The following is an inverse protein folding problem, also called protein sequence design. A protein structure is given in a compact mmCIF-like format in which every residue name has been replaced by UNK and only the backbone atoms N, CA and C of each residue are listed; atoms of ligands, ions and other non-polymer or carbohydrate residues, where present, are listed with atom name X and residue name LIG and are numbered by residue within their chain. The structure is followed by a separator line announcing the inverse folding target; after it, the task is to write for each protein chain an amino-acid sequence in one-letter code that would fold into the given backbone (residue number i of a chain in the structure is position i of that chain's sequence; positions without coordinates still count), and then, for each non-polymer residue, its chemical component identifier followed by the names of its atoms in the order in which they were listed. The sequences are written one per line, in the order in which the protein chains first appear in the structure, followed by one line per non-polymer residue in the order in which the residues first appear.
data_IF_569278262384
#
_entry.id   IF_569278262384
#
_cell.length_a   1.000
_cell.length_b   1.000
_cell.length_c   1.000
_cell.angle_alpha   90.00
_cell.angle_beta   90.00
_cell.angle_gamma   90.00
#
_symmetry.space_group_name_H-M   'P 1'
#
loop_
_entity.id
_entity.type
_entity.pdbx_description
1 polymer ?
#
# COMPACT_ATOMS: atom_id res chain seq x y z
N UNK A 1 -17.52 0.36 -10.46
CA UNK A 1 -18.70 -0.54 -11.23
C UNK A 1 -20.23 -0.45 -10.73
N UNK A 2 -20.71 -0.01 -9.46
CA UNK A 2 -21.51 -0.39 -9.41
C UNK A 2 -22.36 1.94 -9.90
N UNK A 3 -22.18 2.14 -9.93
CA UNK A 3 -22.42 4.06 -10.08
C UNK A 3 -21.97 4.03 -11.61
N UNK A 4 -21.16 3.18 -12.36
CA UNK A 4 -21.11 3.04 -14.03
C UNK A 4 -21.71 2.24 -14.59
N UNK A 5 -22.42 1.02 -13.83
CA UNK A 5 -23.87 0.50 -14.31
C UNK A 5 -24.95 0.98 -14.07
N UNK A 6 -24.81 2.51 -13.66
CA UNK A 6 -26.15 3.48 -13.42
C UNK A 6 -26.86 2.93 -12.30
N UNK A 7 -26.19 2.21 -11.22
CA UNK A 7 -26.63 2.13 -9.75
C UNK A 7 -26.53 3.44 -9.02
N UNK A 8 -27.95 3.41 -8.28
CA UNK A 8 -28.09 4.68 -7.08
C UNK A 8 -27.43 4.53 -5.85
N UNK A 9 -26.15 5.28 -5.42
CA UNK A 9 -25.26 4.87 -4.28
C UNK A 9 -25.90 5.24 -3.08
N UNK A 10 -26.56 4.46 -2.13
CA UNK A 10 -27.42 5.40 -1.49
C UNK A 10 -26.30 4.96 0.18
N UNK A 11 -26.23 5.94 1.08
CA UNK A 11 -25.67 5.89 2.18
C UNK A 11 -25.98 4.04 2.75
N UNK A 12 -27.05 3.60 2.82
CA UNK A 12 -27.42 2.22 3.32
C UNK A 12 -26.26 1.16 2.92
N UNK A 13 -26.51 1.64 1.51
CA UNK A 13 -25.34 0.18 0.63
C UNK A 13 -24.15 0.59 0.33
N UNK A 14 -23.80 1.70 0.70
CA UNK A 14 -21.98 2.64 1.47
C UNK A 14 -21.70 1.25 2.79
N UNK A 15 -22.50 1.85 3.33
CA UNK A 15 -22.22 1.46 4.75
C UNK A 15 -21.95 -0.25 4.44
N UNK A 16 -23.13 -0.97 4.00
CA UNK A 16 -22.97 -2.69 4.18
C UNK A 16 -21.45 -2.92 2.81
N UNK A 17 -21.13 -1.78 2.37
CA UNK A 17 -19.75 -2.29 1.21
C UNK A 17 -18.99 -2.27 2.26
N UNK A 18 -18.98 -0.81 2.67
CA UNK A 18 -17.87 -0.61 3.95
C UNK A 18 -17.63 -1.86 5.11
N UNK A 19 -18.85 -2.79 5.56
CA UNK A 19 -18.60 -3.40 6.33
C UNK A 19 -18.15 -4.53 6.35
N UNK A 20 -18.44 -5.05 5.12
CA UNK A 20 -18.04 -6.26 4.09
C UNK A 20 -16.37 -6.06 3.86
N UNK A 21 -15.93 -4.74 3.42
CA UNK A 21 -15.03 -4.60 3.50
C UNK A 21 -14.04 -5.13 4.55
N UNK A 22 -14.66 -4.01 5.49
CA UNK A 22 -13.88 -4.36 6.75
C UNK A 22 -13.40 -5.66 7.45
N UNK A 23 -14.58 -6.45 6.93
CA UNK A 23 -14.84 -7.52 7.54
C UNK A 23 -13.44 -8.72 6.97
N UNK A 24 -13.54 -8.59 5.53
CA UNK A 24 -12.74 -9.14 4.50
C UNK A 24 -11.00 -8.65 5.03
N UNK A 25 -11.12 -7.17 5.13
CA UNK A 25 -9.45 -6.95 5.23
C UNK A 25 -9.13 -7.64 6.75
N UNK A 26 -9.62 -7.26 8.02
CA UNK A 26 -9.47 -7.35 9.64
C UNK A 26 -9.62 -9.08 10.01
N UNK A 27 -10.17 -9.97 8.90
CA UNK A 27 -10.66 -11.35 9.39
C UNK A 27 -11.46 -10.88 10.50
N UNK A 28 -11.71 -12.42 11.03
CA UNK A 28 -12.93 -12.95 11.91
C UNK A 28 -11.96 -12.78 13.45
N UNK A 29 -11.01 -12.37 13.63
CA UNK A 29 -10.54 -12.07 15.30
C UNK A 29 -10.33 -10.42 15.68
N UNK A 30 -11.28 -9.61 14.67
CA UNK A 30 -11.44 -8.50 14.79
C UNK A 30 -13.20 -8.13 15.22
N UNK A 31 -12.87 -7.71 16.07
CA UNK A 31 -14.71 -7.08 16.12
C UNK A 31 -14.87 -5.84 15.36
N UNK A 32 -15.57 -6.22 14.14
CA UNK A 32 -16.48 -4.96 13.92
C UNK A 32 -18.15 -4.42 14.06
N UNK A 33 -17.43 -3.28 14.57
CA UNK A 33 -18.56 -2.35 15.55
C UNK A 33 -19.43 -1.65 14.73
N UNK A 34 -20.76 -1.44 14.91
CA UNK A 34 -21.55 -1.09 13.96
C UNK A 34 -21.15 0.66 13.19
N UNK A 35 -20.85 1.01 14.38
CA UNK A 35 -20.36 2.79 14.14
C UNK A 35 -19.02 2.62 13.40
N UNK A 36 -18.70 1.60 12.59
CA UNK A 36 -17.47 1.62 11.53
C UNK A 36 -18.18 1.23 10.30
N UNK A 37 -19.02 1.29 10.16
CA UNK A 37 -20.06 1.24 8.35
C UNK A 37 -20.10 2.38 8.31
N UNK A 38 -19.92 3.74 8.40
CA UNK A 38 -19.63 4.68 8.28
C UNK A 38 -18.65 5.86 7.87
N UNK A 39 -17.64 4.80 8.43
CA UNK A 39 -16.36 5.37 8.45
C UNK A 39 -16.18 5.86 6.96
N UNK A 40 -16.56 5.41 5.99
CA UNK A 40 -16.33 6.01 4.19
C UNK A 40 -16.59 7.57 4.18
N UNK A 41 -17.64 7.83 5.05
CA UNK A 41 -17.91 9.28 4.57
C UNK A 41 -17.22 10.52 5.56
N UNK A 42 -16.01 10.06 6.82
CA UNK A 42 -15.35 11.15 7.31
C UNK A 42 -13.86 11.06 6.50
N UNK A 43 -13.65 9.63 5.47
CA UNK A 43 -12.35 10.06 4.79
C UNK A 43 -12.35 11.23 3.60
N UNK A 44 -11.49 12.34 4.38
CA UNK A 44 -11.12 13.20 3.37
C UNK A 44 -10.72 13.06 1.54
N UNK A 45 -9.82 11.76 1.81
CA UNK A 45 -9.08 11.09 0.76
C UNK A 45 -10.49 11.08 -0.50
N UNK A 46 -11.75 10.54 0.02
CA UNK A 46 -13.01 9.87 -0.62
C UNK A 46 -13.24 11.02 -1.89
N UNK A 47 -13.01 12.17 -1.66
CA UNK A 47 -13.26 13.37 -2.32
C UNK A 47 -11.92 14.01 -3.22
N UNK A 48 -11.01 13.17 -3.47
CA UNK A 48 -9.56 13.21 -4.17
C UNK A 48 -9.68 12.03 -5.37
N UNK A 49 -9.52 12.18 -6.32
CA UNK A 49 -9.80 10.82 -7.39
C UNK A 49 -8.48 10.58 -7.90
N UNK A 50 -8.86 9.17 -6.91
CA UNK A 50 -7.96 7.47 -6.69
C UNK A 50 -6.95 8.08 -6.28
N UNK A 51 -6.90 9.16 -5.18
CA UNK A 51 -5.04 9.37 -4.76
C UNK A 51 -4.94 8.51 -4.06
N UNK A 52 -5.49 7.43 -3.04
CA UNK A 52 -5.48 6.64 -1.81
C UNK A 52 -4.04 5.52 -2.11
N UNK A 53 -4.61 5.04 -3.42
CA UNK A 53 -3.24 3.61 -3.80
C UNK A 53 -1.72 4.02 -4.29
N UNK A 54 -1.85 5.62 -4.22
CA UNK A 54 -0.40 6.18 -4.39
C UNK A 54 0.57 5.78 -2.68
N UNK A 55 -0.10 5.54 -1.40
CA UNK A 55 0.66 5.13 -0.29
C UNK A 55 1.11 3.93 -0.51
N UNK A 56 0.35 3.44 -0.94
CA UNK A 56 0.38 1.74 -0.66
C UNK A 56 1.93 1.52 -1.90
N UNK A 57 1.57 1.80 -2.87
CA UNK A 57 2.41 1.68 -4.19
C UNK A 57 3.69 2.48 -3.92
N UNK A 58 3.67 3.99 -2.87
CA UNK A 58 5.08 4.47 -2.97
C UNK A 58 5.95 3.75 -1.74
N UNK A 59 5.07 3.33 -0.47
CA UNK A 59 5.50 2.36 0.94
C UNK A 59 6.20 1.63 -0.15
N UNK A 60 5.66 0.53 -1.24
CA UNK A 60 5.89 -0.57 -1.61
C UNK A 60 7.25 -0.36 -2.73
N UNK A 61 7.30 0.75 -3.25
CA UNK A 61 8.75 1.40 -3.93
C UNK A 61 9.75 1.47 -2.88
N UNK A 62 9.67 2.20 -2.14
CA UNK A 62 10.60 2.68 -0.70
C UNK A 62 11.02 1.45 -0.32
N UNK A 63 10.21 0.34 -0.10
CA UNK A 63 11.07 -1.13 0.75
C UNK A 63 11.70 -1.36 -0.17
N UNK A 64 11.48 -1.40 -1.68
CA UNK A 64 12.22 -2.52 -2.82
C UNK A 64 13.43 -1.36 -2.67
N UNK A 65 13.46 -0.40 -3.39
CA UNK A 65 14.96 0.79 -3.04
C UNK A 65 15.54 0.54 -1.79
N UNK A 66 15.17 0.59 -0.66
CA UNK A 66 15.64 0.21 0.74
C UNK A 66 16.13 -1.30 0.72
N UNK A 67 16.04 -2.40 0.04
CA UNK A 67 15.89 -3.47 -0.01
C UNK A 67 17.36 -3.55 -0.73
N UNK A 68 17.30 -3.22 -2.19
CA UNK A 68 17.98 -3.15 -3.06
C UNK A 68 19.78 -2.32 -2.69
N UNK A 69 19.05 -1.06 -1.83
CA UNK A 69 20.96 -0.63 -1.19
C UNK A 69 21.16 -1.69 -0.24
N UNK A 70 20.47 -2.10 0.83
CA UNK A 70 20.70 -3.27 1.69
C UNK A 70 22.24 -4.58 0.73
N UNK A 71 21.28 -4.91 0.01
CA UNK A 71 21.80 -6.19 -0.66
C UNK A 71 22.61 -6.04 -2.06
N UNK A 72 22.45 -4.97 -3.35
CA UNK A 72 23.60 -4.44 -4.01
C UNK A 72 24.66 -3.32 -3.68
N UNK A 73 24.46 -2.55 -2.58
CA UNK A 73 25.78 -1.88 -2.81
C UNK A 73 25.66 -0.63 -3.37
N UNK A 74 26.75 0.02 -3.55
CA UNK A 74 27.11 0.91 -4.95
C UNK A 74 26.46 1.06 -6.15
N UNK A 75 26.35 0.22 -6.59
CA UNK A 75 25.19 -0.01 -8.17
C UNK A 75 23.82 0.59 -7.77
N UNK A 76 22.73 0.21 -6.75
CA UNK A 76 21.59 0.52 -6.34
C UNK A 76 21.95 1.90 -5.58
N UNK A 77 22.79 2.44 -4.91
CA UNK A 77 23.08 3.92 -4.50
C UNK A 77 23.20 4.87 -5.49
N UNK A 78 24.04 4.36 -6.44
CA UNK A 78 23.70 5.14 -7.96
C UNK A 78 22.51 5.39 -8.59
N UNK A 79 21.98 4.43 -8.73
CA UNK A 79 20.46 4.45 -9.06
C UNK A 79 19.55 5.19 -8.42
N UNK A 80 19.76 5.00 -7.17
CA UNK A 80 19.25 6.10 -6.22
C UNK A 80 18.96 7.27 -6.17
N UNK A 81 20.84 7.91 -5.81
CA UNK A 81 21.04 8.86 -6.12
C UNK A 81 20.77 9.53 -7.69
N UNK A 82 20.55 9.33 -8.56
CA UNK A 82 20.07 9.28 -9.41
C UNK A 82 18.58 9.85 -9.74
N UNK A 83 17.53 8.88 -9.10
CA UNK A 83 16.46 9.03 -9.03
C UNK A 83 16.04 10.51 -8.42
N UNK A 84 16.85 10.48 -7.10
CA UNK A 84 16.50 11.90 -6.10
C UNK A 84 16.63 13.37 -7.63
N UNK A 85 17.74 13.22 -7.99
CA UNK A 85 18.40 14.10 -8.90
C UNK A 85 17.64 14.02 -10.14
N UNK A 86 16.46 13.68 -10.15
CA UNK A 86 15.55 13.49 -11.30
C UNK A 86 14.39 14.56 -10.95
N UNK A 87 14.37 14.44 -9.98
CA UNK A 87 13.27 15.58 -9.49
C UNK A 87 11.50 14.96 -10.32
N UNK A 88 10.67 15.64 -10.85
CA UNK A 88 9.53 15.49 -11.58
C UNK A 88 9.83 15.51 -13.21
N UNK A 89 10.93 15.19 -13.08
CA UNK A 89 11.38 14.99 -14.92
C UNK A 89 10.62 14.65 -15.95
N UNK A 90 9.98 13.47 -15.33
CA UNK A 90 9.33 12.00 -16.39
C UNK A 90 8.38 11.32 -15.52
N UNK A 91 7.81 10.85 -16.08
CA UNK A 91 6.51 9.98 -15.37
C UNK A 91 7.13 8.60 -14.13
N UNK A 92 6.38 8.98 -12.92
CA UNK A 92 6.82 8.47 -11.85
C UNK A 92 7.27 6.73 -12.37
N UNK A 93 6.38 5.84 -13.11
CA UNK A 93 6.73 4.97 -13.67
C UNK A 93 8.01 4.80 -14.02
N UNK A 94 8.21 5.70 -14.85
CA UNK A 94 9.77 5.89 -15.88
C UNK A 94 11.10 6.02 -15.00
N UNK A 95 10.67 6.69 -13.73
CA UNK A 95 11.89 7.57 -12.66
C UNK A 95 12.41 5.99 -12.04
N UNK A 96 11.14 5.38 -11.54
CA UNK A 96 11.41 4.26 -11.02
C UNK A 96 12.35 3.12 -11.37
N UNK A 97 11.43 2.70 -12.59
CA UNK A 97 11.88 1.72 -13.59
C UNK A 97 13.71 2.35 -13.28
N UNK A 98 13.95 3.23 -13.42
CA UNK A 98 15.54 3.95 -13.67
C UNK A 98 15.87 3.87 -12.42
N UNK A 99 15.41 3.88 -11.70
CA UNK A 99 15.96 3.28 -9.87
C UNK A 99 16.08 2.07 -9.79
N UNK A 100 15.70 0.97 -10.67
CA UNK A 100 15.31 -0.68 -10.42
C UNK A 100 14.23 -1.23 -9.80
N UNK A 101 13.21 -0.09 -10.13
CA UNK A 101 11.99 -0.61 -9.13
C UNK A 101 10.84 -0.66 -10.50
N UNK A 102 10.46 -1.82 -10.58
CA UNK A 102 9.47 -1.75 -11.58
C UNK A 102 7.78 -2.04 -11.21
N UNK A 103 6.76 -1.50 -11.01
CA UNK A 103 5.96 -0.97 -10.27
C UNK A 103 4.85 -1.76 -11.20
N UNK A 104 4.98 -1.98 -12.27
CA UNK A 104 4.37 -3.07 -13.22
C UNK A 104 4.40 -4.70 -13.03
N UNK A 105 5.51 -4.96 -12.04
CA UNK A 105 5.71 -6.31 -11.25
C UNK A 105 4.80 -6.49 -9.98
N UNK A 106 4.52 -7.87 -9.97
CA UNK A 106 4.63 -7.62 -8.05
C UNK A 106 5.58 -7.52 -7.05
N UNK A 107 6.66 -7.60 -7.66
CA UNK A 107 7.67 -8.00 -7.21
C UNK A 107 7.82 -6.78 -5.94
N UNK A 108 7.35 -5.54 -6.04
CA UNK A 108 7.37 -4.58 -4.87
C UNK A 108 6.80 -4.61 -3.88
N UNK A 109 5.72 -5.21 -4.02
CA UNK A 109 4.47 -5.22 -3.36
C UNK A 109 4.55 -7.07 -2.14
N UNK A 110 5.19 -7.91 -3.19
CA UNK A 110 5.74 -9.26 -2.11
C UNK A 110 6.88 -9.11 -1.38
N UNK A 111 8.29 -8.35 -1.79
CA UNK A 111 9.34 -7.76 -0.82
C UNK A 111 8.59 -6.99 0.61
N UNK A 112 7.67 -6.10 0.23
CA UNK A 112 6.95 -5.40 1.26
C UNK A 112 6.49 -6.35 2.25
N UNK A 113 5.48 -7.14 1.73
CA UNK A 113 4.61 -8.74 2.64
C UNK A 113 5.74 -9.31 2.91
N UNK A 114 6.97 -9.85 2.70
CA UNK A 114 7.93 -10.42 2.85
C UNK A 114 8.71 -10.03 4.58
N UNK A 115 8.72 -8.34 4.45
CA UNK A 115 9.16 -7.85 5.17
C UNK A 115 8.55 -7.51 6.73
N UNK A 116 7.12 -7.65 6.06
CA UNK A 116 6.40 -7.70 7.30
C UNK A 116 6.05 -8.83 7.91
N UNK A 117 6.26 -9.93 7.10
CA UNK A 117 6.12 -11.13 7.71
C UNK A 117 7.17 -11.62 8.63
N UNK A 118 8.46 -11.62 8.29
CA UNK A 118 9.74 -11.40 8.94
C UNK A 118 10.10 -10.57 10.50
N UNK A 119 9.67 -9.55 10.15
CA UNK A 119 9.08 -8.74 11.59
C UNK A 119 7.97 -8.91 12.28
N UNK A 120 6.86 -9.77 11.65
CA UNK A 120 6.00 -9.96 13.13
C UNK A 120 6.74 -11.33 13.58
N UNK A 121 6.84 -12.19 12.97
CA UNK A 121 7.60 -13.42 12.94
C UNK A 121 9.32 -13.68 14.15
N UNK A 122 9.70 -12.11 14.34
CA UNK A 122 11.15 -11.88 15.18
C UNK A 122 9.90 -11.29 16.51
N UNK A 123 8.88 -10.47 16.49
CA UNK A 123 8.55 -9.96 17.24
C UNK A 123 7.58 -11.10 18.25
N UNK A 124 6.79 -11.99 17.61
CA UNK A 124 6.19 -13.25 18.17
C UNK A 124 7.50 -14.23 18.92
N UNK A 125 8.79 -14.62 18.22
CA UNK A 125 9.38 -15.02 18.63
C UNK A 125 10.52 -14.24 19.89
N UNK A 126 10.41 -13.10 20.14
CA UNK A 126 10.40 -11.98 21.78
C UNK A 126 9.54 -12.14 22.02
N UNK A 127 8.54 -12.20 22.35
CA UNK A 127 6.95 -12.38 23.42
C UNK A 127 7.31 -13.73 23.74
N UNK A 128 7.54 -14.83 22.80
CA UNK A 128 7.32 -16.27 23.28
C UNK A 128 8.05 -16.70 24.33
N UNK A 129 9.20 -15.89 24.40
CA UNK A 129 10.48 -15.90 25.96
C UNK A 129 10.65 -14.52 26.26
N UNK A 130 9.71 -14.36 27.13
CA UNK A 130 9.71 -13.50 28.13
C UNK A 130 10.74 -13.28 29.77
#
# INVERSE_FOLDING_TARGET
EKAENGETLTADLLDKMWHDLNAKYYGPDMVIDKEIDIEWARIPHFYWDFYVFQYVTGFAAANTLAEQLLTEGEPARARYLGFLKSGGSDYPLNLLRRAGVDMASPQPIEITLRKFSASLDEMERLLANP
#
